data_IF_318025919051
#
_entry.id   IF_318025919051
#
_cell.length_a   1.000
_cell.length_b   1.000
_cell.length_c   1.000
_cell.angle_alpha   90.00
_cell.angle_beta   90.00
_cell.angle_gamma   90.00
#
_symmetry.space_group_name_H-M   'P 1'
#
loop_
_entity.id
_entity.type
_entity.pdbx_description
1 polymer ?
#
# COMPACT_ATOMS: atom_id res chain seq x y z
N UNK A 1 -15.74 14.28 -26.32
CA UNK A 1 -15.43 13.68 -24.95
C UNK A 1 -14.56 12.73 -24.76
N UNK A 2 -13.44 13.00 -25.74
CA UNK A 2 -12.77 11.73 -26.17
C UNK A 2 -11.41 12.26 -25.74
N UNK A 3 -10.71 10.49 -24.92
CA UNK A 3 -9.21 9.73 -24.28
C UNK A 3 -8.56 11.48 -23.39
N UNK A 4 -9.01 12.50 -23.56
CA UNK A 4 -8.08 13.17 -22.08
C UNK A 4 -7.49 12.91 -21.40
N UNK A 5 -7.94 11.61 -20.94
CA UNK A 5 -7.13 10.97 -19.71
C UNK A 5 -5.76 9.81 -19.73
N UNK A 6 -5.68 10.33 -21.18
CA UNK A 6 -4.21 9.10 -21.25
C UNK A 6 -3.03 10.46 -21.58
N UNK A 7 -3.68 12.15 -21.23
CA UNK A 7 -2.47 12.71 -21.60
C UNK A 7 -1.69 12.72 -20.30
N UNK A 8 -0.04 12.95 -21.10
CA UNK A 8 1.41 12.73 -20.17
C UNK A 8 1.45 14.08 -19.25
N UNK A 9 0.62 15.21 -19.19
CA UNK A 9 0.90 16.52 -18.68
C UNK A 9 0.37 16.34 -17.17
N UNK A 10 -0.65 15.17 -17.39
CA UNK A 10 -1.43 14.67 -16.10
C UNK A 10 -0.80 13.76 -15.10
N UNK A 11 0.29 13.00 -16.03
CA UNK A 11 1.50 12.56 -14.97
C UNK A 11 2.66 13.02 -14.40
N UNK A 12 2.59 13.31 -12.83
CA UNK A 12 3.05 13.58 -11.79
C UNK A 12 4.67 13.08 -11.43
N UNK A 13 5.83 13.00 -11.76
CA UNK A 13 6.61 12.63 -11.26
C UNK A 13 8.16 13.65 -10.39
N UNK A 14 7.17 13.85 -9.48
CA UNK A 14 7.50 14.81 -8.85
C UNK A 14 8.51 14.18 -7.22
N UNK A 15 8.76 15.12 -6.09
CA UNK A 15 9.05 14.41 -5.05
C UNK A 15 7.90 13.39 -3.96
N UNK A 16 6.89 13.84 -4.22
CA UNK A 16 5.76 13.09 -3.53
C UNK A 16 5.64 11.83 -4.05
N UNK A 17 5.28 11.87 -5.72
CA UNK A 17 4.82 10.64 -6.23
C UNK A 17 6.11 9.54 -5.81
N UNK A 18 7.38 10.08 -5.79
CA UNK A 18 8.79 9.09 -6.08
C UNK A 18 8.52 8.98 -4.38
N UNK A 19 8.40 9.46 -3.57
CA UNK A 19 8.27 9.20 -2.26
C UNK A 19 6.95 8.01 -1.74
N UNK A 20 6.17 8.12 -2.71
CA UNK A 20 5.05 7.19 -2.02
C UNK A 20 5.23 5.91 -2.99
N UNK A 21 5.77 6.10 -4.39
CA UNK A 21 6.15 4.95 -4.71
C UNK A 21 7.30 4.43 -4.14
N UNK A 22 8.31 4.62 -3.47
CA UNK A 22 9.28 4.36 -2.76
C UNK A 22 8.56 3.65 -1.43
N UNK A 23 7.83 4.03 -0.86
CA UNK A 23 7.17 3.77 0.50
C UNK A 23 6.25 2.10 0.06
N UNK A 24 5.64 2.29 -1.02
CA UNK A 24 4.90 1.08 -1.68
C UNK A 24 5.78 0.29 -2.03
N UNK A 25 6.79 0.39 -2.15
CA UNK A 25 7.99 -1.08 -3.13
C UNK A 25 8.42 -1.20 -2.02
N UNK A 26 9.03 -0.50 -0.80
CA UNK A 26 9.21 -1.22 0.76
C UNK A 26 8.46 -1.85 1.08
N UNK A 27 7.12 -1.35 1.25
CA UNK A 27 5.77 -2.19 1.66
C UNK A 27 5.76 -3.51 1.41
N UNK A 28 5.76 -3.82 0.11
CA UNK A 28 5.65 -4.92 -0.69
C UNK A 28 7.05 -5.78 -0.10
N UNK A 29 7.98 -5.31 -0.73
CA UNK A 29 9.59 -5.80 0.11
C UNK A 29 9.35 -6.70 1.21
N UNK A 30 8.84 -5.94 2.14
CA UNK A 30 8.81 -6.10 3.43
C UNK A 30 7.85 -7.58 3.54
N UNK A 31 6.29 -7.18 2.86
CA UNK A 31 5.62 -8.25 2.74
C UNK A 31 5.96 -9.49 2.44
N UNK A 32 6.75 -9.64 0.70
CA UNK A 32 7.11 -10.68 0.81
C UNK A 32 8.47 -11.09 1.58
N UNK A 33 9.46 -10.51 1.64
CA UNK A 33 9.93 -11.13 3.22
C UNK A 33 9.09 -12.06 4.04
N UNK A 34 8.78 -11.14 4.65
CA UNK A 34 8.39 -11.78 6.07
C UNK A 34 7.41 -13.13 5.51
N UNK A 35 6.29 -13.04 4.94
CA UNK A 35 6.12 -14.33 4.10
C UNK A 35 6.62 -15.44 3.00
N UNK A 36 8.40 -15.09 2.99
CA UNK A 36 8.85 -16.37 2.47
C UNK A 36 9.95 -16.97 3.63
N UNK A 37 9.55 -16.31 4.81
CA UNK A 37 10.01 -17.44 5.77
C UNK A 37 9.74 -18.51 6.30
N UNK A 38 11.11 -19.26 6.11
CA UNK A 38 10.47 -20.34 6.91
C UNK A 38 10.24 -20.72 8.36
N UNK A 39 9.00 -21.90 8.68
CA UNK A 39 8.54 -22.08 9.99
C UNK A 39 9.24 -20.18 10.43
N UNK A 40 7.97 -19.44 9.79
CA UNK A 40 6.99 -18.50 10.59
C UNK A 40 6.67 -18.41 11.59
N UNK A 41 6.12 -17.49 12.55
CA UNK A 41 5.66 -17.85 14.12
C UNK A 41 4.12 -17.08 13.53
N UNK A 42 3.02 -17.50 14.16
CA UNK A 42 1.92 -16.67 13.58
C UNK A 42 1.78 -15.50 13.27
N UNK A 43 2.42 -14.81 14.21
CA UNK A 43 2.46 -13.48 14.63
C UNK A 43 3.51 -12.51 13.49
N UNK A 44 4.47 -13.49 12.71
CA UNK A 44 5.57 -12.80 11.33
C UNK A 44 4.72 -13.39 10.31
N UNK A 45 3.37 -14.23 10.52
CA UNK A 45 2.47 -14.59 9.36
C UNK A 45 2.06 -13.05 9.23
N UNK A 46 1.28 -12.70 10.45
CA UNK A 46 0.21 -11.44 10.19
C UNK A 46 1.06 -10.39 9.72
N UNK A 47 2.54 -10.21 10.42
CA UNK A 47 2.73 -9.11 10.41
C UNK A 47 3.55 -9.05 8.16
N UNK A 48 3.81 -10.44 7.91
CA UNK A 48 3.64 -9.91 6.76
C UNK A 48 2.10 -9.76 5.76
N UNK A 49 1.46 -10.56 6.16
CA UNK A 49 0.27 -9.91 6.20
C UNK A 49 -0.27 -8.60 5.72
N UNK A 50 0.31 -8.38 7.17
CA UNK A 50 -0.02 -6.76 7.53
C UNK A 50 0.40 -5.60 6.55
N UNK A 51 1.70 -5.76 6.10
CA UNK A 51 2.76 -5.36 4.90
C UNK A 51 1.68 -5.49 3.98
N UNK A 52 1.42 -6.68 3.33
CA UNK A 52 0.75 -6.49 2.06
C UNK A 52 -0.64 -6.07 1.52
N UNK A 53 -0.92 -6.21 2.67
CA UNK A 53 -2.77 -5.00 2.19
C UNK A 53 -2.08 -3.80 2.79
N UNK A 54 -0.73 -3.39 3.50
CA UNK A 54 -0.66 -2.10 3.66
C UNK A 54 -0.27 -1.89 2.25
N UNK A 55 0.82 -2.49 1.36
CA UNK A 55 1.17 -2.14 0.30
C UNK A 55 -0.24 -1.87 -1.15
N UNK A 56 -0.62 -2.80 -1.04
CA UNK A 56 -2.07 -2.56 -1.81
C UNK A 56 -2.57 -1.42 -1.27
N UNK A 57 -2.84 -0.72 -0.16
CA UNK A 57 -3.40 0.35 0.30
C UNK A 57 -2.60 1.71 -0.42
N UNK A 58 -1.12 1.68 -0.20
CA UNK A 58 -0.08 2.43 -0.21
C UNK A 58 -0.26 2.96 -1.85
N UNK A 59 -0.41 1.72 -2.73
CA UNK A 59 -0.57 2.03 -4.40
C UNK A 59 -1.60 2.79 -4.68
N UNK A 60 -3.10 2.61 -3.59
CA UNK A 60 -4.13 4.23 -3.92
C UNK A 60 -3.27 4.72 -3.63
N UNK A 61 -2.52 5.41 -2.50
CA UNK A 61 -2.06 6.93 -2.76
C UNK A 61 -0.75 7.34 -3.60
N UNK A 62 -0.26 6.30 -3.83
CA UNK A 62 0.54 6.40 -5.13
C UNK A 62 0.06 6.80 -6.63
N UNK A 63 -1.28 6.18 -6.23
CA UNK A 63 -1.65 6.36 -7.98
C UNK A 63 -2.55 7.86 -7.52
N UNK A 64 -2.38 8.15 -6.70
CA UNK A 64 -3.13 9.38 -6.07
C UNK A 64 -2.25 10.41 -6.28
N UNK A 65 -1.15 10.33 -6.05
CA UNK A 65 0.57 11.11 -5.96
C UNK A 65 0.68 11.33 -7.34
N UNK A 66 0.51 10.37 -8.15
CA UNK A 66 1.52 9.89 -9.41
C UNK A 66 0.21 10.98 -10.59
N UNK A 67 -0.74 10.75 -10.17
CA UNK A 67 -1.81 11.32 -11.32
C UNK A 67 -2.82 12.30 -11.43
N UNK A 68 -3.00 13.37 -11.94
CA UNK A 68 -3.59 14.76 -11.53
C UNK A 68 -4.62 14.74 -12.12
N UNK A 69 -5.40 13.68 -12.16
CA UNK A 69 -6.93 13.75 -12.45
C UNK A 69 -8.30 13.56 -12.06
N UNK A 70 -9.71 13.98 -11.67
CA UNK A 70 -10.75 13.45 -10.98
C UNK A 70 -10.95 12.11 -10.68
N UNK A 71 -10.29 11.21 -12.06
CA UNK A 71 -10.28 9.73 -11.41
C UNK A 71 -9.55 9.49 -10.74
N UNK A 72 -8.30 10.25 -10.34
CA UNK A 72 -7.66 9.67 -9.16
C UNK A 72 -8.34 9.77 -7.71
N UNK A 73 -9.60 10.49 -7.30
CA UNK A 73 -10.02 10.53 -6.42
C UNK A 73 -10.79 9.18 -5.94
N UNK A 74 -10.73 8.20 -6.88
CA UNK A 74 -11.44 6.81 -6.28
C UNK A 74 -10.09 5.68 -5.94
N UNK A 75 -8.80 6.70 -5.82
CA UNK A 75 -8.20 6.12 -4.66
C UNK A 75 -8.45 5.45 -3.39
N UNK A 76 -9.25 6.38 -2.86
CA UNK A 76 -10.32 6.27 -1.70
C UNK A 76 -10.81 5.26 -1.29
N UNK A 77 -11.55 4.52 -2.34
CA UNK A 77 -12.41 3.29 -2.18
C UNK A 77 -11.19 2.23 -1.82
N UNK A 78 -9.86 2.28 -2.78
CA UNK A 78 -9.08 1.15 -2.48
C UNK A 78 -8.56 1.58 -1.16
N UNK A 79 -8.31 2.57 -0.54
CA UNK A 79 -7.62 2.88 0.75
C UNK A 79 -8.59 2.70 2.02
N UNK A 80 -9.67 3.01 1.79
CA UNK A 80 -11.21 2.87 2.44
C UNK A 80 -11.22 1.46 3.05
N UNK A 81 -11.11 0.89 1.90
CA UNK A 81 -11.55 -0.76 1.88
C UNK A 81 -10.28 -1.68 2.39
N UNK A 82 -9.00 -1.09 2.59
CA UNK A 82 -7.66 -1.74 3.06
C UNK A 82 -7.04 -1.09 4.47
N UNK A 83 -7.93 -0.11 4.81
CA UNK A 83 -6.98 0.62 6.62
C UNK A 83 -7.37 -1.19 7.31
N UNK A 84 -9.10 -1.20 7.14
CA UNK A 84 -9.04 -1.76 8.21
C UNK A 84 -8.30 -2.98 8.71
N UNK A 85 -8.58 -3.65 7.77
CA UNK A 85 -7.56 -4.96 7.69
C UNK A 85 -6.20 -4.87 7.58
N UNK A 86 -5.75 -3.80 7.27
CA UNK A 86 -4.30 -3.34 7.79
C UNK A 86 -4.22 -3.26 9.10
N UNK A 87 -4.70 -2.51 9.58
CA UNK A 87 -4.31 -2.51 11.06
C UNK A 87 -5.41 -3.81 12.11
N UNK A 88 -6.06 -4.40 11.58
CA UNK A 88 -6.00 -5.58 11.93
C UNK A 88 -5.02 -6.90 12.59
N UNK A 89 -4.52 -6.84 10.92
CA UNK A 89 -3.15 -7.81 11.31
C UNK A 89 -1.90 -7.03 11.70
N UNK A 90 -1.86 -6.01 12.20
CA UNK A 90 -0.49 -4.97 12.76
C UNK A 90 -1.03 -5.64 14.09
N UNK A 91 -2.51 -5.07 14.68
CA UNK A 91 -2.67 -5.38 15.98
C UNK A 91 -2.60 -7.29 16.38
N UNK A 92 -3.09 -7.77 15.31
CA UNK A 92 -2.66 -8.99 15.56
C UNK A 92 -1.19 -9.62 16.06
N UNK A 93 0.00 -8.67 15.35
CA UNK A 93 1.46 -8.96 15.71
C UNK A 93 1.53 -8.61 16.75
N UNK A 94 1.23 -7.41 17.01
CA UNK A 94 1.49 -6.44 18.39
C UNK A 94 0.87 -7.32 20.02
N UNK A 95 -0.56 -7.83 19.37
CA UNK A 95 -0.91 -8.62 20.81
C UNK A 95 -0.19 -9.94 21.17
N UNK A 96 0.24 -10.70 19.81
CA UNK A 96 1.12 -11.61 20.52
C UNK A 96 2.55 -11.27 20.62
N UNK A 97 3.31 -10.27 20.71
CA UNK A 97 4.28 -9.21 21.82
C UNK A 97 4.09 -8.67 22.50
N UNK A 98 2.99 -9.06 24.05
CA UNK A 98 2.75 -7.92 24.85
C UNK A 98 3.86 -7.71 25.86
N UNK A 99 4.89 -8.21 25.36
CA UNK A 99 6.39 -7.77 26.35
C UNK A 99 7.30 -6.46 25.81
#
# INVERSE_FOLDING_TARGET
MGLDFLRSDLVLFNYYSFGSLLVTITTFFLAVFFLSLKRKTVATYHLGVAFLVFGLFEIGYFMAAFYYHPIAAYHRWLTGCLILPTITHFTQFFIRYPN
#
